data_IF_067712887167
#
_entry.id   IF_067712887167
#
_cell.length_a   1.000
_cell.length_b   1.000
_cell.length_c   1.000
_cell.angle_alpha   90.00
_cell.angle_beta   90.00
_cell.angle_gamma   90.00
#
_symmetry.space_group_name_H-M   'P 1'
#
loop_
_entity.id
_entity.type
_entity.pdbx_description
1 polymer ?
#
# COMPACT_ATOMS: atom_id res chain seq x y z
N UNK A 1 -17.58 11.48 3.97
CA UNK A 1 -16.66 11.55 3.97
C UNK A 1 -15.50 10.36 4.72
N UNK A 2 -14.31 9.65 4.86
CA UNK A 2 -13.44 9.20 5.27
C UNK A 2 -12.24 9.05 5.64
N UNK A 3 -11.77 8.96 7.11
CA UNK A 3 -10.25 8.80 7.36
C UNK A 3 -9.54 7.61 6.95
N UNK A 4 -8.26 7.77 6.56
CA UNK A 4 -7.47 6.51 6.63
C UNK A 4 -6.48 6.90 7.35
N UNK A 5 -5.68 5.97 8.30
CA UNK A 5 -4.54 6.44 8.81
C UNK A 5 -3.94 4.93 9.06
N UNK A 6 -2.51 4.91 8.49
CA UNK A 6 -1.59 4.07 8.38
C UNK A 6 -0.34 4.75 8.67
N UNK A 7 0.33 3.65 10.18
CA UNK A 7 1.76 3.95 10.61
C UNK A 7 2.86 3.34 9.91
N UNK A 8 3.95 4.08 9.27
CA UNK A 8 4.95 3.92 8.94
C UNK A 8 5.97 3.88 9.35
N UNK A 9 7.34 3.11 9.63
CA UNK A 9 7.73 3.01 10.60
C UNK A 9 8.07 3.88 11.88
N UNK A 10 6.83 3.95 12.71
CA UNK A 10 6.19 4.44 13.85
C UNK A 10 5.81 5.78 13.26
N UNK A 11 5.63 6.43 12.13
CA UNK A 11 5.26 7.92 11.79
C UNK A 11 3.59 7.23 11.68
N UNK A 12 2.99 8.12 11.98
CA UNK A 12 1.08 8.28 11.64
C UNK A 12 0.94 9.05 10.83
N UNK A 13 0.17 8.63 9.84
CA UNK A 13 -0.21 9.23 8.18
C UNK A 13 -1.45 9.20 8.21
N UNK A 14 -2.19 9.93 7.69
CA UNK A 14 -3.29 10.27 7.60
C UNK A 14 -4.10 11.06 6.33
N UNK A 15 -5.06 10.15 5.69
CA UNK A 15 -5.64 10.67 4.32
C UNK A 15 -7.25 11.09 4.92
N UNK A 16 -6.74 12.69 4.73
CA UNK A 16 -8.64 12.84 5.58
C UNK A 16 -9.50 13.14 4.51
N UNK A 17 -11.09 13.44 4.61
CA UNK A 17 -11.93 13.37 3.94
C UNK A 17 -11.98 12.94 2.39
N UNK A 18 -11.38 11.58 2.41
CA UNK A 18 -11.70 10.56 1.19
C UNK A 18 -13.45 10.20 0.90
N UNK A 19 -13.69 10.07 -0.56
CA UNK A 19 -14.81 9.41 -1.10
C UNK A 19 -14.77 8.56 -0.61
N UNK A 20 -16.23 7.85 -0.34
CA UNK A 20 -16.33 6.62 0.59
C UNK A 20 -15.80 5.30 -0.16
N UNK A 21 -16.27 5.45 -1.57
CA UNK A 21 -16.08 4.22 -2.44
C UNK A 21 -14.15 4.00 -2.90
N UNK A 22 -13.80 5.44 -2.93
CA UNK A 22 -12.34 6.26 -2.86
C UNK A 22 -11.73 5.06 -1.57
N UNK A 23 -12.34 5.10 -0.62
CA UNK A 23 -11.71 5.02 0.49
C UNK A 23 -11.45 3.29 0.90
N UNK A 24 -13.09 2.49 0.56
CA UNK A 24 -12.87 1.28 1.05
C UNK A 24 -12.34 0.48 -0.42
N UNK A 25 -11.85 1.19 -1.61
CA UNK A 25 -11.29 0.87 -2.30
C UNK A 25 -9.36 0.94 -1.99
N UNK A 26 -9.32 1.69 -1.60
CA UNK A 26 -7.91 1.97 -0.99
C UNK A 26 -7.55 0.97 0.27
N UNK A 27 -8.14 1.06 1.58
CA UNK A 27 -8.38 -0.15 2.37
C UNK A 27 -8.53 -1.59 2.20
N UNK A 28 -9.21 -2.01 0.88
CA UNK A 28 -8.91 -3.14 0.25
C UNK A 28 -7.12 -3.52 -0.26
N UNK A 29 -7.25 -3.11 -0.66
CA UNK A 29 -6.04 -2.46 -1.94
C UNK A 29 -4.60 -2.71 -0.67
N UNK A 30 -4.62 -1.68 0.62
CA UNK A 30 -3.72 -2.04 1.22
C UNK A 30 -3.60 -3.65 1.98
N UNK A 31 -4.73 -4.07 2.59
CA UNK A 31 -5.06 -5.15 3.21
C UNK A 31 -4.74 -6.15 1.83
N UNK A 32 -4.88 -6.16 0.35
CA UNK A 32 -3.86 -7.07 -0.14
C UNK A 32 -2.47 -7.15 -0.31
N UNK A 33 -2.35 -5.92 0.23
CA UNK A 33 -1.10 -5.68 -0.36
C UNK A 33 0.02 -6.22 1.06
N UNK A 34 -1.03 -6.33 2.01
CA UNK A 34 0.06 -6.90 3.43
C UNK A 34 0.16 -6.06 4.19
N UNK A 35 -0.73 -4.91 3.76
CA UNK A 35 -0.46 -3.15 4.56
C UNK A 35 -1.48 -3.67 5.78
N UNK A 36 -0.95 -3.25 7.00
CA UNK A 36 -1.45 -3.68 8.43
C UNK A 36 -2.42 -2.10 8.51
N UNK A 37 -3.82 -2.07 8.82
CA UNK A 37 -4.32 -0.50 9.34
C UNK A 37 -3.93 -0.17 10.96
N UNK A 38 -4.04 -1.77 11.51
CA UNK A 38 -3.63 -1.64 13.12
C UNK A 38 -2.71 -1.96 13.73
N UNK A 39 -1.39 -1.50 12.66
CA UNK A 39 0.01 -2.12 13.76
C UNK A 39 0.60 -0.84 12.36
N UNK A 40 1.75 -0.92 13.09
CA UNK A 40 3.31 -0.12 12.02
C UNK A 40 3.44 -1.54 11.16
N UNK A 41 4.17 -0.47 10.06
CA UNK A 41 4.07 -1.08 8.60
C UNK A 41 5.88 -0.74 8.24
N UNK A 42 6.86 -1.23 7.49
CA UNK A 42 7.87 -0.65 6.98
C UNK A 42 7.70 -0.24 5.43
N UNK A 43 8.62 1.02 5.54
CA UNK A 43 8.82 1.44 4.49
C UNK A 43 8.97 0.75 3.66
N UNK A 44 9.86 -0.38 3.50
CA UNK A 44 10.27 -1.32 2.19
C UNK A 44 8.32 -1.83 1.86
N UNK A 45 7.38 -2.37 2.61
CA UNK A 45 6.04 -2.87 2.29
C UNK A 45 5.01 -1.73 1.72
N UNK A 46 5.54 -0.61 1.89
CA UNK A 46 4.36 0.39 1.40
C UNK A 46 5.21 0.90 -0.32
N UNK A 47 6.69 0.42 -0.09
CA UNK A 47 7.13 0.69 -1.87
C UNK A 47 6.26 -0.51 -2.32
N UNK A 48 6.41 -1.63 -1.75
CA UNK A 48 6.24 -3.23 -2.51
C UNK A 48 4.83 -2.94 -2.74
N UNK A 49 3.90 -2.19 -1.82
CA UNK A 49 2.38 -1.84 -1.91
C UNK A 49 2.16 -1.06 -3.40
N UNK A 50 2.70 0.21 -3.51
CA UNK A 50 2.86 0.74 -4.58
C UNK A 50 3.67 0.14 -5.72
N UNK A 51 4.54 -0.77 -5.77
CA UNK A 51 4.45 -1.20 -6.76
C UNK A 51 3.37 -2.60 -7.03
N UNK A 52 2.79 -3.31 -6.63
CA UNK A 52 2.12 -3.65 -6.96
C UNK A 52 0.70 -3.24 -7.39
N UNK A 53 0.16 -2.43 -6.78
CA UNK A 53 -0.81 -0.96 -7.48
C UNK A 53 -0.21 -0.66 -8.81
N UNK A 54 0.58 -0.09 -8.91
CA UNK A 54 1.21 0.28 -10.89
C UNK A 54 1.32 -0.43 -11.39
N UNK A 55 1.97 -2.29 -11.20
CA UNK A 55 1.60 -3.29 -12.17
C UNK A 55 0.50 -3.60 -12.68
N UNK A 56 -0.72 -3.07 -11.97
CA UNK A 56 -1.95 -3.79 -11.85
C UNK A 56 -2.70 -2.75 -13.04
N UNK A 57 -2.09 -1.18 -12.59
CA UNK A 57 -2.42 -0.12 -13.62
C UNK A 57 -1.84 -0.47 -14.81
N UNK A 58 -0.40 -0.78 -15.09
CA UNK A 58 0.17 -1.10 -16.21
C UNK A 58 -0.12 -1.70 -17.07
N UNK A 59 -0.58 -3.12 -16.69
CA UNK A 59 -1.23 -4.60 -16.58
C UNK A 59 0.34 -4.99 -16.49
N UNK A 60 1.34 -5.26 -16.21
CA UNK A 60 2.59 -6.06 -15.73
C UNK A 60 2.06 -7.10 -14.79
N UNK A 61 2.09 -7.81 -14.85
CA UNK A 61 1.57 -8.71 -13.86
C UNK A 61 2.78 -10.02 -14.35
N UNK A 62 3.95 -10.16 -15.06
CA UNK A 62 4.05 -11.03 -15.38
C UNK A 62 5.41 -11.60 -14.27
N UNK A 63 5.82 -10.33 -13.75
CA UNK A 63 7.17 -10.91 -12.90
C UNK A 63 7.05 -10.10 -11.67
N UNK A 64 5.73 -9.60 -11.43
CA UNK A 64 5.84 -8.89 -10.09
C UNK A 64 6.47 -9.55 -9.03
N UNK A 65 6.40 -10.86 -8.50
CA UNK A 65 6.73 -11.72 -7.44
C UNK A 65 8.39 -11.47 -7.49
N UNK A 66 8.98 -11.33 -8.87
CA UNK A 66 10.46 -11.48 -8.79
C UNK A 66 10.83 -9.77 -8.51
N UNK A 67 10.29 -8.92 -9.11
CA UNK A 67 10.20 -7.44 -8.47
C UNK A 67 10.16 -6.98 -7.16
N UNK A 68 9.18 -8.06 -6.37
CA UNK A 68 9.26 -7.79 -5.32
C UNK A 68 10.41 -8.63 -4.70
N UNK A 69 10.59 -9.52 -4.80
CA UNK A 69 12.16 -10.17 -4.34
C UNK A 69 13.26 -9.61 -4.35
N UNK A 70 13.19 -8.36 -5.67
CA UNK A 70 14.15 -7.88 -5.80
C UNK A 70 14.48 -6.36 -5.06
N UNK A 71 13.02 -5.99 -4.26
CA UNK A 71 13.54 -4.71 -3.76
C UNK A 71 14.83 -4.42 -2.63
N UNK A 72 15.45 -3.70 -2.87
CA UNK A 72 17.00 -3.25 -1.60
C UNK A 72 16.82 -2.34 -1.09
N UNK A 73 17.20 -2.21 0.24
CA UNK A 73 17.44 -1.05 0.83
C UNK A 73 18.82 -0.30 0.29
N UNK A 74 19.27 0.55 -0.08
CA UNK A 74 20.55 1.16 -0.26
C UNK A 74 21.16 1.62 1.15
#
# INVERSE_FOLDING_TARGET
MRDIAVTIDGGRYKAKNLDESFADFVEEDLKNAEVHLDRDNSAERMFVAYLRLASRWYNYEKEIDQILESIEKE
#
